data_IF_416926162198
#
_entry.id   IF_416926162198
#
_cell.length_a   1.000
_cell.length_b   1.000
_cell.length_c   1.000
_cell.angle_alpha   90.00
_cell.angle_beta   90.00
_cell.angle_gamma   90.00
#
_symmetry.space_group_name_H-M   'P 1'
#
loop_
_entity.id
_entity.type
_entity.pdbx_description
1 polymer ?
#
# COMPACT_ATOMS: atom_id res chain seq x y z
N UNK A 1 -25.68 15.56 -3.27
CA UNK A 1 -25.59 15.06 -1.81
C UNK A 1 -24.71 16.45 -1.56
N UNK A 2 -25.22 16.95 0.06
CA UNK A 2 -24.50 17.66 0.55
C UNK A 2 -23.34 17.14 1.53
N UNK A 3 -22.11 17.76 1.62
CA UNK A 3 -21.09 17.17 2.27
C UNK A 3 -21.46 16.95 3.42
N UNK A 4 -21.81 17.78 4.08
CA UNK A 4 -21.90 18.43 5.58
C UNK A 4 -23.13 17.27 5.93
N UNK A 5 -24.12 16.38 5.45
CA UNK A 5 -25.17 15.36 5.55
C UNK A 5 -24.35 13.90 5.32
N UNK A 6 -23.01 13.93 5.80
CA UNK A 6 -22.46 12.54 5.98
C UNK A 6 -22.28 12.22 7.06
N UNK A 7 -22.69 11.47 7.45
CA UNK A 7 -22.97 11.22 9.09
C UNK A 7 -21.74 9.94 9.38
N UNK A 8 -21.08 9.27 8.21
CA UNK A 8 -20.26 8.47 8.14
C UNK A 8 -19.78 7.94 6.87
N UNK A 9 -19.09 7.63 6.85
CA UNK A 9 -18.39 6.62 5.11
C UNK A 9 -17.19 5.67 5.88
N UNK A 10 -17.49 4.56 5.10
CA UNK A 10 -16.51 3.62 5.33
C UNK A 10 -16.19 2.81 3.77
N UNK A 11 -14.80 2.43 3.90
CA UNK A 11 -14.12 1.94 2.79
C UNK A 11 -14.26 0.47 2.60
N UNK A 12 -15.40 0.51 1.37
CA UNK A 12 -15.71 -1.14 1.44
C UNK A 12 -14.17 -1.32 0.81
N UNK A 13 -13.58 -2.67 1.26
CA UNK A 13 -12.74 -2.82 0.10
C UNK A 13 -13.25 -3.90 -0.92
N UNK A 14 -12.39 -4.20 -1.86
CA UNK A 14 -12.51 -4.69 -2.89
C UNK A 14 -13.44 -3.79 -4.31
N UNK A 15 -13.98 -2.67 -3.86
CA UNK A 15 -14.96 -1.77 -4.30
C UNK A 15 -14.10 -0.79 -5.30
N UNK A 16 -14.33 -0.73 -6.61
CA UNK A 16 -13.91 -0.23 -7.80
C UNK A 16 -14.73 1.83 -7.76
N UNK A 17 -14.04 2.52 -7.87
CA UNK A 17 -14.66 3.68 -9.05
C UNK A 17 -13.59 4.48 -9.66
N UNK A 18 -13.89 4.79 -10.91
CA UNK A 18 -13.06 5.13 -11.67
C UNK A 18 -13.24 6.91 -11.11
N UNK A 19 -11.79 7.35 -10.76
CA UNK A 19 -12.08 8.83 -10.30
C UNK A 19 -11.57 9.93 -11.56
N UNK A 20 -12.63 10.94 -11.58
CA UNK A 20 -12.38 11.50 -12.51
C UNK A 20 -11.51 12.19 -12.92
N UNK A 21 -10.82 12.68 -14.05
CA UNK A 21 -10.20 13.44 -14.32
C UNK A 21 -10.10 15.12 -13.66
N UNK A 22 -11.20 15.47 -14.22
CA UNK A 22 -11.35 17.10 -13.58
C UNK A 22 -11.69 16.94 -12.32
N UNK A 23 -11.81 15.95 -11.72
CA UNK A 23 -12.11 16.02 -9.85
C UNK A 23 -10.76 16.18 -9.25
N UNK A 24 -9.42 14.64 -10.34
CA UNK A 24 -7.97 15.30 -9.73
C UNK A 24 -6.88 16.79 -10.18
N UNK A 25 -8.01 17.02 -11.36
CA UNK A 25 -7.19 18.07 -11.55
C UNK A 25 -7.71 19.54 -11.08
N UNK A 26 -8.88 19.56 -10.01
CA UNK A 26 -9.78 20.33 -9.47
C UNK A 26 -9.05 20.57 -8.15
N UNK A 27 -8.96 19.15 -7.24
CA UNK A 27 -7.89 18.74 -6.12
C UNK A 27 -7.03 19.64 -6.60
N UNK A 28 -5.63 19.21 -7.27
CA UNK A 28 -4.67 20.01 -7.98
C UNK A 28 -4.50 21.43 -8.05
N UNK A 29 -5.86 22.23 -8.27
CA UNK A 29 -5.75 23.60 -8.89
C UNK A 29 -6.19 24.31 -7.99
N UNK A 30 -7.31 23.65 -6.98
CA UNK A 30 -7.62 24.23 -5.54
C UNK A 30 -7.36 23.64 -4.26
N UNK A 31 -6.70 23.40 -3.81
CA UNK A 31 -6.22 22.46 -2.72
C UNK A 31 -6.65 23.09 -1.70
N UNK A 32 -7.13 24.49 -1.40
CA UNK A 32 -7.80 25.06 -0.06
C UNK A 32 -9.61 25.11 -0.29
N UNK A 33 -10.22 24.38 -1.13
CA UNK A 33 -11.34 23.80 -1.31
C UNK A 33 -11.94 22.79 -0.66
N UNK A 34 -10.56 22.18 -0.55
CA UNK A 34 -10.82 20.73 -0.11
C UNK A 34 -9.75 20.32 1.36
N UNK A 35 -9.43 21.76 1.69
CA UNK A 35 -8.85 21.88 3.32
C UNK A 35 -9.34 20.98 4.09
N UNK A 36 -10.40 20.99 4.09
CA UNK A 36 -11.69 20.60 5.20
C UNK A 36 -11.18 18.74 5.30
N UNK A 37 -11.17 18.51 3.94
CA UNK A 37 -11.01 17.26 4.00
C UNK A 37 -10.06 16.50 4.09
N UNK A 38 -8.37 17.73 3.71
CA UNK A 38 -7.33 17.03 3.91
C UNK A 38 -6.15 17.63 4.71
N UNK A 39 -6.87 18.42 5.64
CA UNK A 39 -6.03 19.69 6.63
C UNK A 39 -5.60 18.90 7.36
N UNK A 40 -5.16 17.82 8.14
CA UNK A 40 -4.08 17.48 8.55
C UNK A 40 -4.41 15.73 8.34
N UNK A 41 -4.30 14.98 7.25
CA UNK A 41 -4.14 13.86 7.18
C UNK A 41 -2.63 13.27 7.49
N UNK A 42 -2.45 12.82 8.77
CA UNK A 42 -0.84 12.62 9.39
C UNK A 42 -0.32 11.46 8.14
N UNK A 43 0.72 11.11 7.92
CA UNK A 43 1.39 10.35 6.62
C UNK A 43 1.18 8.82 7.05
N UNK A 44 0.24 8.68 6.64
CA UNK A 44 -0.52 7.50 7.17
C UNK A 44 -0.40 6.14 6.28
N UNK A 45 0.06 6.79 4.87
CA UNK A 45 0.78 5.89 4.17
C UNK A 45 1.89 4.86 4.51
N UNK A 46 2.17 5.28 5.98
CA UNK A 46 3.35 4.04 6.58
C UNK A 46 2.58 2.97 6.98
N UNK A 47 1.07 3.55 7.55
CA UNK A 47 -0.18 2.56 7.91
C UNK A 47 -0.59 1.68 7.09
N UNK A 48 -0.94 2.11 5.63
CA UNK A 48 -1.14 1.87 4.88
C UNK A 48 0.12 0.36 3.78
N UNK A 49 1.05 0.82 4.03
CA UNK A 49 1.98 0.00 3.27
C UNK A 49 2.26 -1.29 4.56
N UNK A 50 2.39 -1.12 5.39
CA UNK A 50 1.95 -2.20 6.52
C UNK A 50 0.76 -3.24 6.29
N UNK A 51 -0.42 -2.77 6.24
CA UNK A 51 -1.50 -3.30 5.79
C UNK A 51 -1.18 -3.78 3.94
N UNK A 52 -0.85 -3.16 3.24
CA UNK A 52 -0.39 -3.86 1.92
C UNK A 52 0.35 -5.33 2.41
N UNK A 53 1.68 -4.53 3.18
CA UNK A 53 2.70 -6.12 3.51
C UNK A 53 2.08 -6.97 4.15
N UNK A 54 1.48 -6.88 5.01
CA UNK A 54 0.20 -7.95 5.37
C UNK A 54 -0.70 -8.93 4.49
N UNK A 55 -1.08 -7.84 3.99
CA UNK A 55 -2.05 -8.68 2.24
C UNK A 55 -0.45 -9.66 1.41
N UNK A 56 0.07 -9.10 1.55
CA UNK A 56 1.43 -9.35 0.56
C UNK A 56 1.97 -10.93 0.84
N UNK A 57 2.36 -10.53 2.01
CA UNK A 57 2.50 -11.68 3.22
C UNK A 57 1.45 -12.71 3.78
N UNK A 58 0.57 -12.66 3.51
CA UNK A 58 -1.02 -13.56 3.87
C UNK A 58 -1.00 -14.93 2.67
N UNK A 59 -0.81 -16.46 3.13
CA UNK A 59 -0.90 -16.97 2.65
C UNK A 59 -1.86 -17.50 2.18
N UNK A 60 -2.83 -17.38 1.05
CA UNK A 60 -4.72 -17.94 1.32
C UNK A 60 -4.80 -18.50 2.10
N UNK A 61 -5.35 -19.10 3.00
CA UNK A 61 -5.47 -20.22 4.08
C UNK A 61 -6.50 -21.26 3.36
N UNK A 62 -7.56 -20.82 2.74
CA UNK A 62 -8.52 -22.23 2.00
C UNK A 62 -8.84 -21.28 1.07
N UNK A 63 -8.77 -21.75 -0.61
CA UNK A 63 -10.07 -21.94 -1.61
C UNK A 63 -10.73 -22.73 -1.11
N UNK A 64 -11.79 -21.82 -0.84
CA UNK A 64 -12.98 -22.13 -0.55
C UNK A 64 -13.74 -22.22 -1.89
N UNK A 65 -13.47 -22.69 -2.45
CA UNK A 65 -14.23 -23.90 -4.12
C UNK A 65 -15.62 -23.49 -3.77
N UNK A 66 -16.50 -22.04 -3.69
CA UNK A 66 -17.51 -21.82 -4.38
C UNK A 66 -17.60 -21.55 -5.97
N UNK A 67 -17.34 -22.32 -6.82
CA UNK A 67 -17.59 -21.97 -7.96
C UNK A 67 -18.84 -21.34 -7.79
N UNK A 68 -19.18 -20.10 -8.53
CA UNK A 68 -20.37 -19.50 -7.94
C UNK A 68 -20.83 -19.84 -9.33
N UNK A 69 -22.20 -20.95 -8.87
CA UNK A 69 -22.79 -21.24 -10.18
C UNK A 69 -23.55 -20.11 -10.61
N UNK A 70 -23.73 -20.01 -12.12
CA UNK A 70 -24.20 -19.08 -12.65
C UNK A 70 -22.65 -17.82 -12.79
N UNK A 71 -21.53 -17.93 -12.64
CA UNK A 71 -20.99 -17.31 -13.38
C UNK A 71 -20.05 -18.19 -14.39
N UNK A 72 -20.22 -17.45 -15.68
CA UNK A 72 -20.04 -18.28 -17.05
C UNK A 72 -18.51 -17.24 -17.67
N UNK A 73 -17.45 -17.45 -17.92
CA UNK A 73 -16.48 -17.05 -18.24
C UNK A 73 -16.86 -16.46 -19.96
N UNK A 74 -17.48 -17.00 -20.34
CA UNK A 74 -18.01 -16.68 -21.51
C UNK A 74 -18.44 -14.97 -21.71
N UNK A 75 -19.12 -14.58 -20.79
CA UNK A 75 -19.66 -13.29 -20.55
C UNK A 75 -18.99 -12.14 -19.55
N UNK A 76 -17.24 -12.59 -20.19
CA UNK A 76 -16.18 -11.19 -19.39
C UNK A 76 -16.03 -10.90 -21.06
N UNK A 77 -16.25 -9.56 -20.93
CA UNK A 77 -15.79 -8.56 -22.71
C UNK A 77 -15.02 -7.72 -22.04
N UNK A 78 -13.88 -7.73 -22.50
CA UNK A 78 -13.14 -6.61 -21.93
C UNK A 78 -12.64 -6.13 -20.56
N UNK A 79 -12.60 -7.30 -19.78
CA UNK A 79 -12.02 -7.20 -18.65
C UNK A 79 -13.23 -6.85 -17.13
N UNK A 80 -14.05 -6.63 -18.21
CA UNK A 80 -15.11 -7.05 -17.24
C UNK A 80 -16.64 -7.81 -17.41
N UNK A 81 -17.36 -7.80 -16.17
CA UNK A 81 -18.37 -8.73 -15.97
C UNK A 81 -19.42 -8.16 -15.66
N UNK A 82 -20.50 -8.32 -16.69
CA UNK A 82 -21.71 -7.18 -16.50
C UNK A 82 -22.77 -8.36 -15.36
N UNK A 83 -22.87 -8.07 -14.09
CA UNK A 83 -23.76 -8.52 -13.09
C UNK A 83 -24.96 -8.61 -13.67
N UNK A 84 -25.82 -9.95 -12.98
CA UNK A 84 -27.28 -9.42 -13.25
C UNK A 84 -27.85 -8.88 -11.78
N UNK A 85 -29.39 -8.27 -12.29
CA UNK A 85 -29.56 -8.14 -10.68
C UNK A 85 -29.56 -8.84 -9.47
N UNK A 86 -29.79 -10.18 -9.67
CA UNK A 86 -29.50 -11.05 -8.78
C UNK A 86 -28.29 -11.32 -8.19
N UNK A 87 -27.32 -11.45 -9.13
CA UNK A 87 -26.08 -11.35 -8.66
C UNK A 87 -24.95 -10.44 -8.17
N UNK A 88 -25.95 -9.09 -8.61
CA UNK A 88 -25.25 -8.13 -8.01
C UNK A 88 -25.57 -8.09 -6.58
N UNK A 89 -27.44 -8.28 -5.87
CA UNK A 89 -27.89 -8.33 -4.51
C UNK A 89 -26.67 -9.32 -3.68
N UNK A 90 -26.74 -10.90 -4.28
CA UNK A 90 -26.03 -11.50 -3.82
C UNK A 90 -24.61 -11.00 -3.55
N UNK A 91 -23.78 -10.53 -4.51
CA UNK A 91 -22.41 -10.08 -4.10
C UNK A 91 -22.95 -9.20 -3.16
N UNK A 92 -23.16 -8.34 -3.21
CA UNK A 92 -23.80 -6.97 -2.01
C UNK A 92 -23.85 -7.78 -0.95
N UNK A 93 -24.76 -8.45 -0.50
CA UNK A 93 -25.18 -8.76 0.60
C UNK A 93 -23.68 -9.99 1.13
N UNK A 94 -23.08 -10.67 0.69
CA UNK A 94 -21.64 -11.06 0.99
C UNK A 94 -20.42 -9.80 1.55
N UNK A 95 -20.69 -9.07 0.69
CA UNK A 95 -19.68 -8.32 1.32
C UNK A 95 -20.57 -7.39 2.39
N UNK A 96 -21.45 -7.00 2.67
CA UNK A 96 -21.91 -6.48 3.54
C UNK A 96 -22.16 -6.99 5.18
N UNK A 97 -22.37 -8.75 4.65
CA UNK A 97 -22.14 -9.41 6.12
C UNK A 97 -20.75 -9.70 6.31
N UNK A 98 -20.02 -9.64 5.48
CA UNK A 98 -18.68 -9.87 5.65
C UNK A 98 -18.09 -8.24 6.62
N UNK A 99 -18.74 -7.15 5.96
CA UNK A 99 -18.49 -5.78 7.11
C UNK A 99 -19.37 -6.15 8.67
N UNK A 100 -20.33 -6.74 8.91
CA UNK A 100 -20.85 -6.74 10.30
C UNK A 100 -20.36 -7.70 11.19
N UNK A 101 -20.09 -8.81 10.58
CA UNK A 101 -18.67 -9.48 11.36
C UNK A 101 -17.79 -9.67 11.77
N UNK A 102 -17.07 -7.62 11.31
CA UNK A 102 -15.75 -7.55 11.81
C UNK A 102 -15.74 -6.77 12.68
N UNK A 103 -16.44 -6.80 13.81
CA UNK A 103 -16.51 -6.57 15.25
C UNK A 103 -16.41 -7.39 15.97
N UNK A 104 -14.91 -7.26 16.35
CA UNK A 104 -14.48 -8.48 17.40
C UNK A 104 -13.97 -9.33 17.23
N UNK A 105 -13.53 -9.85 16.33
CA UNK A 105 -12.57 -11.03 16.43
C UNK A 105 -10.85 -10.76 15.36
N UNK A 106 -10.02 -11.45 16.17
CA UNK A 106 -8.87 -11.65 15.99
C UNK A 106 -8.86 -12.53 15.17
N UNK A 107 -8.16 -11.89 13.83
CA UNK A 107 -8.47 -12.69 12.80
C UNK A 107 -9.45 -12.79 11.94
N UNK A 108 -9.21 -12.02 10.51
CA UNK A 108 -10.49 -11.41 9.48
C UNK A 108 -9.95 -12.30 8.11
N UNK A 109 -10.91 -13.33 8.08
CA UNK A 109 -10.74 -13.83 6.77
C UNK A 109 -11.24 -12.95 6.03
N UNK A 110 -10.71 -12.23 5.26
CA UNK A 110 -10.89 -11.56 4.06
C UNK A 110 -11.47 -12.29 2.63
N UNK A 111 -12.28 -12.70 2.32
CA UNK A 111 -12.78 -13.29 0.77
C UNK A 111 -12.95 -11.99 -0.54
N UNK A 112 -12.63 -12.65 -1.03
CA UNK A 112 -11.84 -11.77 -2.20
C UNK A 112 -12.37 -12.80 -3.75
N UNK A 113 -13.07 -12.08 -4.35
CA UNK A 113 -13.31 -12.67 -5.48
C UNK A 113 -12.41 -12.24 -6.89
N UNK A 114 -12.05 -13.31 -7.42
CA UNK A 114 -10.76 -13.46 -8.30
C UNK A 114 -11.42 -14.09 -9.84
N UNK A 115 -10.55 -13.84 -10.71
CA UNK A 115 -11.02 -14.49 -12.19
C UNK A 115 -9.50 -15.58 -12.06
N UNK A 116 -9.68 -16.77 -12.18
CA UNK A 116 -8.83 -17.83 -12.76
C UNK A 116 -7.75 -17.23 -13.89
N UNK A 117 -6.92 -17.44 -14.00
CA UNK A 117 -5.61 -17.32 -15.03
C UNK A 117 -4.91 -18.50 -15.25
N UNK A 118 -4.69 -19.13 -13.87
CA UNK A 118 -3.95 -20.22 -14.08
C UNK A 118 -4.07 -21.14 -12.88
N UNK A 119 -4.18 -22.36 -12.65
CA UNK A 119 -4.44 -23.37 -11.92
C UNK A 119 -3.90 -24.68 -12.06
N UNK A 120 -3.74 -25.57 -11.18
CA UNK A 120 -3.32 -26.89 -11.13
C UNK A 120 -4.04 -27.67 -10.06
N UNK A 121 -4.83 -28.44 -11.14
CA UNK A 121 -5.73 -29.87 -10.30
C UNK A 121 -4.58 -30.75 -9.59
N UNK A 122 -5.56 -31.24 -7.86
CA UNK A 122 -4.61 -32.02 -7.30
C UNK A 122 -5.48 -32.79 -6.95
N UNK A 123 -5.28 -33.99 -6.45
CA UNK A 123 -5.73 -35.19 -5.77
C UNK A 123 -7.04 -34.37 -4.22
N UNK A 124 -6.50 -33.46 -3.83
CA UNK A 124 -6.72 -32.47 -2.55
C UNK A 124 -7.83 -31.39 -2.94
N UNK A 125 -7.44 -31.13 -4.47
CA UNK A 125 -8.31 -29.76 -4.83
C UNK A 125 -7.60 -29.27 -6.01
N UNK A 126 -7.75 -27.49 -5.97
CA UNK A 126 -7.09 -27.23 -7.28
C UNK A 126 -6.22 -26.31 -6.34
N UNK A 127 -5.23 -25.86 -6.67
CA UNK A 127 -4.41 -25.03 -6.87
C UNK A 127 -4.44 -23.72 -7.45
N UNK A 128 -4.56 -22.71 -7.45
CA UNK A 128 -4.50 -21.13 -8.03
C UNK A 128 -3.61 -20.84 -8.04
N UNK A 129 -2.67 -20.72 -8.89
CA UNK A 129 -1.65 -20.38 -9.16
C UNK A 129 -1.12 -19.38 -9.78
N UNK A 130 -2.23 -18.34 -10.54
CA UNK A 130 -2.18 -17.13 -10.76
C UNK A 130 -3.92 -16.36 -10.83
N UNK A 131 -4.29 -15.51 -10.22
CA UNK A 131 -5.66 -14.94 -10.77
C UNK A 131 -5.12 -13.08 -11.05
N UNK A 132 -6.97 -12.87 -11.47
CA UNK A 132 -6.74 -11.13 -11.77
C UNK A 132 -7.80 -11.39 -10.54
N UNK A 133 -7.42 -10.06 -9.09
CA UNK A 133 -8.65 -9.64 -8.13
C UNK A 133 -9.70 -8.88 -8.97
N UNK A 134 -10.76 -9.27 -8.57
CA UNK A 134 -11.97 -8.90 -9.09
C UNK A 134 -12.95 -7.55 -8.33
N UNK A 135 -12.90 -6.44 -8.49
CA UNK A 135 -13.18 -5.59 -7.90
C UNK A 135 -15.08 -4.82 -8.57
N UNK A 136 -15.97 -4.52 -7.52
CA UNK A 136 -17.12 -4.45 -7.99
C UNK A 136 -17.33 -2.91 -7.90
N UNK A 137 -17.69 -2.53 -9.37
CA UNK A 137 -18.26 -1.24 -10.06
C UNK A 137 -19.49 -0.30 -9.37
N UNK A 138 -19.65 -0.57 -8.35
CA UNK A 138 -21.31 -0.30 -7.50
C UNK A 138 -22.05 0.56 -8.57
N UNK A 139 -21.71 1.60 -9.41
CA UNK A 139 -21.93 2.46 -10.14
C UNK A 139 -22.52 2.00 -11.45
N UNK A 140 -21.77 1.33 -12.61
CA UNK A 140 -22.05 0.56 -13.56
C UNK A 140 -22.65 -1.08 -13.15
N UNK A 141 -22.89 -1.42 -11.76
CA UNK A 141 -23.43 -3.10 -11.14
C UNK A 141 -22.56 -3.83 -11.82
N UNK A 142 -21.06 -3.95 -12.28
CA UNK A 142 -20.03 -4.85 -12.89
C UNK A 142 -19.31 -5.18 -11.95
N UNK A 143 -18.50 -6.38 -12.14
CA UNK A 143 -17.11 -6.74 -11.71
C UNK A 143 -16.29 -6.38 -12.51
N UNK A 144 -14.64 -5.66 -12.34
CA UNK A 144 -13.88 -5.37 -13.40
C UNK A 144 -12.73 -5.83 -12.59
N UNK A 145 -11.84 -6.93 -13.37
CA UNK A 145 -10.63 -7.56 -13.76
C UNK A 145 -9.49 -6.43 -13.03
N UNK A 146 -8.62 -6.78 -12.37
CA UNK A 146 -7.28 -6.02 -12.36
C UNK A 146 -5.96 -6.14 -13.23
N UNK A 147 -5.75 -5.17 -14.29
CA UNK A 147 -4.69 -5.26 -15.16
C UNK A 147 -3.64 -6.31 -14.17
N UNK A 148 -2.72 -5.89 -13.43
CA UNK A 148 -2.28 -7.05 -13.33
C UNK A 148 -2.70 -8.40 -12.76
N UNK A 149 -1.91 -9.66 -13.35
CA UNK A 149 -1.98 -10.66 -12.60
C UNK A 149 -1.10 -10.94 -11.21
N UNK A 150 -1.98 -11.57 -10.19
CA UNK A 150 -1.18 -11.83 -8.73
C UNK A 150 -0.94 -13.40 -9.30
N UNK A 151 0.08 -13.76 -8.58
CA UNK A 151 1.02 -15.19 -8.57
C UNK A 151 1.24 -15.32 -7.47
N UNK A 152 0.28 -16.67 -6.54
CA UNK A 152 0.46 -17.27 -5.55
C UNK A 152 1.77 -18.08 -5.63
N UNK A 153 2.67 -17.49 -5.32
CA UNK A 153 4.51 -18.64 -5.06
C UNK A 153 4.06 -19.24 -3.67
N UNK A 154 2.75 -19.37 -2.76
CA UNK A 154 2.46 -20.02 -1.49
C UNK A 154 1.07 -19.86 -1.32
N UNK A 155 0.42 -21.29 -0.60
CA UNK A 155 -0.73 -21.09 -0.32
C UNK A 155 -0.81 -22.41 0.65
N UNK A 156 -2.28 -23.08 1.24
CA UNK A 156 -2.48 -23.23 1.88
C UNK A 156 -4.17 -24.48 1.37
N UNK A 157 -3.67 -26.13 1.38
CA UNK A 157 -4.83 -26.86 1.12
C UNK A 157 -5.29 -27.63 2.47
N UNK A 158 -5.92 -27.93 2.67
CA UNK A 158 -6.27 -28.65 4.06
C UNK A 158 -5.38 -28.62 5.37
N UNK A 159 -5.00 -27.52 5.22
CA UNK A 159 -3.96 -27.13 6.65
C UNK A 159 -2.74 -27.29 6.35
N UNK A 160 -2.30 -27.63 4.79
CA UNK A 160 -0.63 -28.28 4.86
C UNK A 160 -0.25 -26.99 3.56
N UNK A 161 0.80 -26.04 3.96
CA UNK A 161 1.41 -25.09 3.14
C UNK A 161 1.71 -25.95 2.01
N UNK A 162 1.78 -25.54 0.63
CA UNK A 162 2.29 -25.95 -0.21
C UNK A 162 3.12 -24.69 -1.00
N UNK A 163 3.92 -24.96 -2.02
CA UNK A 163 4.86 -24.09 -2.83
C UNK A 163 4.89 -24.19 -4.05
N UNK A 164 4.45 -22.77 -5.18
CA UNK A 164 5.26 -22.92 -6.52
C UNK A 164 6.57 -23.73 -6.79
N UNK A 165 7.87 -23.99 -5.94
CA UNK A 165 8.33 -24.81 -6.20
C UNK A 165 7.99 -26.62 -6.38
N UNK A 166 7.38 -26.91 -5.72
CA UNK A 166 6.37 -28.26 -6.53
C UNK A 166 6.52 -28.38 -7.98
N UNK A 167 6.21 -26.80 -8.93
CA UNK A 167 5.78 -27.24 -10.35
C UNK A 167 6.61 -26.60 -10.78
N UNK A 168 7.28 -25.40 -10.33
CA UNK A 168 8.46 -24.93 -11.19
C UNK A 168 9.67 -24.80 -10.61
N UNK A 169 10.91 -25.26 -11.79
CA UNK A 169 11.84 -25.35 -11.10
C UNK A 169 12.96 -24.18 -10.54
N UNK A 170 14.14 -23.80 -10.41
CA UNK A 170 14.41 -22.49 -9.77
C UNK A 170 14.76 -21.57 -11.21
N UNK A 171 15.16 -22.08 -12.15
CA UNK A 171 16.10 -21.06 -13.11
C UNK A 171 14.30 -21.05 -13.83
N UNK A 172 13.60 -21.17 -13.80
CA UNK A 172 12.23 -21.06 -14.14
C UNK A 172 11.57 -19.78 -13.75
N UNK A 173 12.26 -19.42 -12.75
CA UNK A 173 11.47 -18.12 -11.77
C UNK A 173 11.50 -17.15 -12.49
N UNK A 174 12.51 -16.84 -13.14
CA UNK A 174 12.67 -15.37 -14.15
C UNK A 174 11.51 -15.38 -15.13
N UNK A 175 10.63 -16.71 -15.77
CA UNK A 175 9.34 -16.54 -16.21
C UNK A 175 8.15 -15.91 -16.14
N UNK A 176 7.96 -16.02 -14.45
CA UNK A 176 6.68 -15.47 -13.42
C UNK A 176 7.07 -13.69 -13.55
N UNK A 177 8.00 -13.42 -13.55
CA UNK A 177 8.26 -11.80 -13.78
C UNK A 177 7.55 -11.07 -14.98
N UNK A 178 7.57 -11.96 -15.82
CA UNK A 178 6.29 -11.81 -17.18
C UNK A 178 5.92 -12.27 -17.91
N UNK A 179 4.39 -12.78 -16.63
CA UNK A 179 3.56 -13.45 -16.36
C UNK A 179 2.90 -13.60 -17.83
N UNK A 180 1.81 -12.66 -18.07
CA UNK A 180 1.04 -12.59 -19.27
C UNK A 180 1.78 -12.99 -20.86
N UNK A 181 3.22 -12.59 -21.11
CA UNK A 181 4.03 -13.21 -21.84
C UNK A 181 4.53 -14.48 -21.94
N UNK A 182 4.75 -15.10 -20.54
CA UNK A 182 4.91 -16.61 -20.60
C UNK A 182 4.15 -17.44 -20.20
N UNK A 183 2.71 -17.32 -20.46
CA UNK A 183 2.01 -18.32 -19.87
C UNK A 183 2.49 -19.48 -20.27
N UNK A 184 2.15 -19.59 -21.85
CA UNK A 184 2.80 -20.94 -22.35
C UNK A 184 3.27 -21.71 -22.01
N UNK A 185 4.70 -20.51 -21.95
CA UNK A 185 6.01 -21.81 -21.24
C UNK A 185 5.94 -22.02 -19.97
N UNK A 186 5.22 -21.34 -19.39
CA UNK A 186 5.15 -21.47 -18.15
C UNK A 186 3.81 -22.65 -17.52
N UNK A 187 3.12 -23.30 -18.15
CA UNK A 187 2.29 -24.25 -18.23
C UNK A 187 3.27 -25.45 -19.22
N UNK A 188 3.76 -25.13 -19.77
CA UNK A 188 4.69 -26.30 -20.67
C UNK A 188 5.79 -26.96 -19.52
N UNK A 189 6.30 -25.85 -18.29
CA UNK A 189 7.14 -25.89 -17.57
C UNK A 189 6.81 -26.98 -16.66
N UNK A 190 5.52 -26.32 -16.14
CA UNK A 190 4.77 -26.99 -14.85
C UNK A 190 4.07 -29.01 -15.43
N UNK A 191 3.69 -28.77 -16.63
CA UNK A 191 3.27 -29.77 -17.51
C UNK A 191 4.60 -30.66 -17.48
N UNK A 192 6.04 -30.63 -17.69
CA UNK A 192 7.11 -31.16 -17.67
C UNK A 192 7.76 -31.72 -16.75
N UNK A 193 8.15 -30.69 -15.80
CA UNK A 193 8.50 -30.89 -14.20
C UNK A 193 7.99 -32.19 -13.69
N UNK A 194 6.57 -32.05 -13.83
CA UNK A 194 5.46 -33.09 -13.16
C UNK A 194 4.89 -34.51 -14.12
N UNK A 195 6.25 -34.52 -15.02
CA UNK A 195 5.63 -35.66 -15.97
C UNK A 195 4.21 -35.67 -16.32
N UNK A 196 3.34 -34.52 -16.55
CA UNK A 196 1.68 -34.69 -16.36
C UNK A 196 0.94 -35.25 -15.50
N UNK A 197 1.51 -35.61 -14.05
CA UNK A 197 0.90 -36.24 -13.13
C UNK A 197 -0.44 -35.08 -12.40
N UNK A 198 -0.20 -33.58 -12.90
CA UNK A 198 -0.70 -32.73 -12.71
C UNK A 198 -1.60 -32.08 -14.20
N UNK A 199 -3.13 -31.78 -14.03
CA UNK A 199 -3.93 -31.40 -14.95
C UNK A 199 -3.99 -29.37 -14.77
N UNK A 200 -3.32 -29.22 -15.53
CA UNK A 200 -3.35 -27.69 -15.63
C UNK A 200 -4.36 -27.12 -16.71
N UNK A 201 -4.86 -25.65 -16.00
CA UNK A 201 -5.80 -25.60 -16.46
C UNK A 201 -5.96 -23.46 -16.37
N UNK A 202 -6.20 -23.06 -17.65
CA UNK A 202 -5.97 -21.89 -17.91
C UNK A 202 -7.70 -21.06 -18.02
N UNK A 203 -8.34 -22.09 -17.66
CA UNK A 203 -9.91 -21.53 -17.95
C UNK A 203 -10.02 -20.35 -17.54
N UNK A 204 -10.80 -18.98 -17.87
CA UNK A 204 -11.12 -18.01 -16.87
C UNK A 204 -12.69 -18.56 -16.22
N UNK A 205 -12.53 -18.41 -14.81
CA UNK A 205 -13.50 -18.64 -13.97
C UNK A 205 -13.43 -18.19 -12.70
N UNK A 206 -14.75 -17.38 -12.06
CA UNK A 206 -14.06 -16.90 -10.92
C UNK A 206 -14.19 -18.07 -9.54
N UNK A 207 -13.31 -17.11 -8.39
CA UNK A 207 -13.06 -18.17 -7.85
C UNK A 207 -13.26 -17.03 -5.99
N UNK A 208 -13.60 -17.14 -5.54
CA UNK A 208 -13.67 -16.85 -3.96
C UNK A 208 -12.15 -17.17 -3.42
N UNK A 209 -11.40 -16.35 -3.27
CA UNK A 209 -10.25 -16.47 -2.34
C UNK A 209 -10.28 -16.05 -0.84
N UNK A 210 -10.13 -16.53 0.21
CA UNK A 210 -10.00 -16.39 1.73
C UNK A 210 -8.90 -16.17 2.24
N UNK A 211 -8.57 -15.14 2.64
CA UNK A 211 -7.24 -14.98 3.23
C UNK A 211 -7.41 -14.54 4.70
N UNK A 212 -6.47 -14.63 5.57
CA UNK A 212 -6.51 -14.79 6.97
C UNK A 212 -5.60 -13.18 7.07
N UNK A 213 -5.93 -12.28 7.09
CA UNK A 213 -5.62 -11.07 7.45
C UNK A 213 -5.02 -11.29 9.06
N UNK A 214 -3.57 -11.15 9.64
CA UNK A 214 -2.97 -11.28 10.63
C UNK A 214 -3.27 -10.04 11.11
N UNK A 215 -3.52 -8.89 10.74
CA UNK A 215 -3.64 -7.70 11.12
C UNK A 215 -4.87 -6.79 10.30
N UNK A 216 -6.04 -6.26 11.43
CA UNK A 216 -7.16 -5.39 10.90
C UNK A 216 -6.60 -4.39 11.92
N UNK A 217 -6.24 -2.95 10.95
CA UNK A 217 -5.74 -1.34 11.65
C UNK A 217 -6.87 -1.01 11.18
N UNK A 218 -8.07 -1.21 10.57
CA UNK A 218 -9.21 -0.11 10.56
C UNK A 218 -9.50 0.72 11.74
N UNK A 219 -9.57 -0.26 13.12
CA UNK A 219 -9.93 0.29 14.30
C UNK A 219 -8.68 1.49 14.82
N UNK A 220 -7.42 1.05 14.31
CA UNK A 220 -6.49 1.98 14.85
C UNK A 220 -6.05 3.04 14.40
N UNK A 221 -6.36 3.38 12.98
CA UNK A 221 -6.70 4.21 11.94
C UNK A 221 -7.60 5.20 12.41
N UNK A 222 -8.94 4.76 12.56
CA UNK A 222 -10.07 5.12 12.88
C UNK A 222 -9.98 6.15 14.29
N UNK A 223 -9.18 5.73 15.06
CA UNK A 223 -8.67 6.04 16.68
C UNK A 223 -7.77 7.02 16.46
N UNK A 224 -6.57 7.08 15.67
CA UNK A 224 -5.47 7.71 15.23
C UNK A 224 -5.94 9.20 14.32
N UNK A 225 -6.80 8.82 13.63
CA UNK A 225 -7.30 9.87 12.56
C UNK A 225 -8.35 11.08 13.70
N UNK A 226 -8.79 10.17 14.59
CA UNK A 226 -10.11 11.21 15.44
C UNK A 226 -9.00 11.65 16.24
N UNK A 227 -7.83 11.07 16.84
CA UNK A 227 -7.17 11.79 18.03
C UNK A 227 -6.45 13.62 16.83
N UNK A 228 -6.08 13.13 15.84
CA UNK A 228 -5.50 14.07 15.37
C UNK A 228 -6.85 15.09 14.84
N UNK A 229 -7.98 14.93 14.64
CA UNK A 229 -9.07 16.19 14.52
C UNK A 229 -9.16 16.83 15.94
N UNK A 230 -9.23 15.63 16.81
CA UNK A 230 -9.58 16.40 18.20
C UNK A 230 -8.17 17.58 18.83
N UNK A 231 -7.10 17.17 18.32
CA UNK A 231 -5.82 17.85 18.22
C UNK A 231 -5.22 16.92 19.79
N UNK A 232 -5.65 15.64 20.02
CA UNK A 232 -5.68 15.25 21.59
C UNK A 232 -4.20 14.08 20.68
N UNK A 233 -3.57 14.21 20.31
CA UNK A 233 -2.51 12.82 19.85
C UNK A 233 -1.44 13.28 20.65
N UNK A 234 -0.70 12.34 21.03
CA UNK A 234 0.26 11.74 21.75
C UNK A 234 1.64 12.28 21.29
N UNK A 235 2.72 12.29 22.01
CA UNK A 235 4.12 13.09 21.49
C UNK A 235 4.35 11.81 20.14
N UNK A 236 4.41 10.37 21.09
CA UNK A 236 4.94 9.00 20.27
C UNK A 236 4.05 8.65 18.57
N UNK A 237 2.77 8.71 18.72
CA UNK A 237 2.37 9.46 17.53
C UNK A 237 3.27 10.52 16.51
N UNK A 238 2.91 11.62 17.33
CA UNK A 238 3.25 12.71 16.21
C UNK A 238 4.97 12.33 15.82
N UNK A 239 5.34 11.88 17.13
CA UNK A 239 7.05 11.09 16.47
C UNK A 239 6.80 10.17 15.16
N UNK A 240 6.20 9.51 15.39
CA UNK A 240 5.69 8.24 14.47
C UNK A 240 5.19 8.83 13.07
N UNK A 241 4.57 10.04 13.31
CA UNK A 241 4.38 10.62 11.51
C UNK A 241 5.02 11.17 10.99
N UNK A 242 6.10 11.48 11.81
CA UNK A 242 7.04 12.28 11.50
C UNK A 242 7.02 14.22 11.46
N UNK A 243 5.96 14.36 12.35
CA UNK A 243 5.64 15.73 12.65
C UNK A 243 6.71 16.35 13.80
N UNK A 244 7.55 15.49 14.56
CA UNK A 244 8.53 16.35 15.24
C UNK A 244 10.01 16.54 14.33
N UNK A 245 9.80 15.99 12.95
CA UNK A 245 10.99 15.88 12.17
C UNK A 245 10.62 17.41 11.17
N UNK A 246 9.58 17.89 11.16
CA UNK A 246 9.61 19.35 10.04
C UNK A 246 10.72 20.11 10.66
N UNK A 247 11.63 20.45 9.51
CA UNK A 247 12.92 21.55 10.01
C UNK A 247 12.28 22.84 10.22
N UNK A 248 12.32 23.40 11.50
CA UNK A 248 12.14 24.76 11.35
C UNK A 248 12.16 25.59 10.56
N UNK A 249 10.76 26.26 9.84
CA UNK A 249 11.29 27.22 9.00
C UNK A 249 11.19 28.68 9.58
N UNK A 250 12.76 28.72 10.01
CA UNK A 250 13.52 29.74 10.25
C UNK A 250 13.94 30.85 9.17
N UNK A 251 13.09 31.58 8.54
CA UNK A 251 13.30 32.87 7.72
C UNK A 251 14.43 33.78 7.93
N UNK A 252 15.14 33.20 9.23
CA UNK A 252 16.34 34.22 9.86
C UNK A 252 17.51 34.25 9.02
N UNK A 253 17.84 35.35 8.24
CA UNK A 253 18.87 35.51 7.63
C UNK A 253 20.36 35.88 9.11
N UNK A 254 20.76 35.40 9.31
CA UNK A 254 22.03 35.23 10.60
C UNK A 254 23.38 36.31 9.59
N UNK A 255 23.36 36.79 9.97
CA UNK A 255 24.79 37.80 9.23
C UNK A 255 25.95 37.27 9.61
N UNK A 256 26.86 36.95 8.99
CA UNK A 256 27.87 35.68 9.17
C UNK A 256 28.86 36.72 9.77
N UNK A 257 29.73 36.14 10.78
CA UNK A 257 30.62 37.27 11.44
C UNK A 257 32.04 36.47 11.32
N UNK A 258 32.75 36.97 10.69
CA UNK A 258 33.90 36.76 10.02
C UNK A 258 35.42 37.10 10.76
N UNK A 259 36.01 36.33 12.32
CA UNK A 259 36.88 36.71 12.91
C UNK A 259 38.64 37.15 12.19
N UNK A 260 38.93 36.21 10.77
CA UNK A 260 39.32 36.37 9.66
C UNK A 260 39.06 36.40 8.23
N UNK A 261 39.57 36.90 7.33
CA UNK A 261 39.51 37.41 5.56
C UNK A 261 39.83 35.88 5.34
N UNK A 262 40.86 35.37 5.80
CA UNK A 262 41.65 34.06 5.00
C UNK A 262 40.35 33.11 5.35
N UNK A 263 38.89 32.97 5.31
CA UNK A 263 38.30 31.36 5.49
C UNK A 263 37.71 31.49 4.19
N UNK A 264 38.10 30.24 3.91
CA UNK A 264 37.39 29.60 2.47
C UNK A 264 35.77 29.22 2.31
N UNK A 265 35.40 29.24 1.44
CA UNK A 265 33.71 29.26 0.91
C UNK A 265 32.96 27.51 1.77
N UNK A 266 33.97 26.77 2.03
CA UNK A 266 33.52 25.34 2.56
C UNK A 266 33.35 25.81 4.33
N UNK A 267 34.44 26.21 4.88
CA UNK A 267 34.59 26.94 5.98
C UNK A 267 32.98 28.19 6.50
N UNK A 268 32.87 28.95 5.56
CA UNK A 268 31.66 29.48 5.42
C UNK A 268 30.26 28.98 5.34
N UNK A 269 30.58 28.00 4.79
CA UNK A 269 29.22 26.89 4.09
C UNK A 269 28.61 26.41 5.32
N UNK A 270 29.99 25.52 6.33
CA UNK A 270 29.83 25.05 7.24
C UNK A 270 29.56 26.10 8.54
N UNK A 271 30.12 27.47 8.91
CA UNK A 271 29.36 28.15 9.85
C UNK A 271 27.91 28.39 9.66
N UNK A 272 27.57 28.69 8.26
CA UNK A 272 25.96 29.51 7.70
C UNK A 272 25.05 28.01 8.40
N UNK A 273 25.66 26.65 7.92
CA UNK A 273 24.74 25.19 8.17
C UNK A 273 24.56 25.24 9.45
N UNK A 274 25.81 25.23 10.61
CA UNK A 274 25.59 24.86 11.87
C UNK A 274 24.58 26.48 12.17
N UNK A 275 24.42 27.64 12.21
CA UNK A 275 23.85 28.49 12.84
C UNK A 275 22.31 28.17 12.64
N UNK A 276 22.32 27.69 11.04
CA UNK A 276 20.83 27.43 10.59
C UNK A 276 19.85 26.02 11.52
N UNK A 277 20.95 25.04 11.54
CA UNK A 277 20.24 23.69 11.98
C UNK A 277 20.99 23.52 13.41
N UNK A 278 19.69 22.27 13.93
CA UNK A 278 20.01 22.44 15.70
C UNK A 278 21.15 21.55 15.50
N UNK A 279 21.59 20.51 15.03
CA UNK A 279 22.67 19.83 14.41
C UNK A 279 23.81 19.95 13.33
N UNK A 280 24.79 19.99 13.35
CA UNK A 280 25.74 20.09 12.01
C UNK A 280 26.56 19.47 11.91
N UNK A 281 27.16 18.17 11.29
CA UNK A 281 28.62 17.48 11.01
C UNK A 281 29.13 18.76 10.18
N UNK A 282 30.56 18.70 10.54
CA UNK A 282 31.81 19.57 10.24
C UNK A 282 33.06 18.48 10.09
N UNK A 283 33.05 17.57 9.17
CA UNK A 283 34.32 17.03 8.61
C UNK A 283 35.62 17.41 8.13
N UNK A 284 36.52 18.01 7.72
CA UNK A 284 37.70 18.46 7.61
C UNK A 284 39.21 17.39 7.35
N UNK A 285 39.84 17.32 6.65
CA UNK A 285 41.27 16.71 6.66
C UNK A 285 42.14 17.29 7.95
N UNK A 286 42.99 17.25 8.30
CA UNK A 286 44.31 17.62 8.97
C UNK A 286 44.36 18.77 8.64
N UNK A 287 45.02 19.88 9.48
CA UNK A 287 45.36 21.43 8.90
C UNK A 287 44.17 22.29 8.44
N UNK A 288 42.64 21.65 8.13
CA UNK A 288 42.03 22.44 7.15
C UNK A 288 41.06 23.58 7.68
N UNK A 289 41.81 24.37 9.02
CA UNK A 289 41.21 24.78 9.99
C UNK A 289 40.02 24.96 10.58
N UNK A 290 39.83 23.50 11.13
CA UNK A 290 38.77 23.00 11.71
C UNK A 290 38.07 23.68 13.10
N UNK A 291 39.40 24.31 13.86
CA UNK A 291 39.65 25.05 15.15
C UNK A 291 38.82 26.44 14.38
N UNK A 292 38.90 26.91 13.37
CA UNK A 292 38.42 28.66 12.99
C UNK A 292 37.01 28.48 12.49
N UNK A 293 36.53 27.44 11.97
CA UNK A 293 35.13 27.31 11.65
C UNK A 293 34.43 27.01 13.32
N UNK A 294 34.86 26.50 13.82
CA UNK A 294 34.24 26.22 15.55
C UNK A 294 34.14 27.18 16.31
N UNK A 295 35.22 28.06 16.32
CA UNK A 295 34.92 29.78 16.38
C UNK A 295 34.49 30.46 15.94
N UNK A 296 33.79 30.06 14.49
CA UNK A 296 33.63 31.53 13.43
C UNK A 296 31.88 31.36 14.06
N UNK A 297 31.55 29.83 13.99
CA UNK A 297 30.45 29.17 14.90
C UNK A 297 30.12 30.37 15.82
N UNK A 298 30.53 30.10 16.64
CA UNK A 298 30.46 30.11 18.21
C UNK A 298 30.19 31.62 18.11
N UNK A 299 30.85 32.81 17.45
CA UNK A 299 31.04 33.95 17.39
C UNK A 299 30.16 34.32 16.67
N UNK A 300 29.49 33.91 15.89
CA UNK A 300 28.30 34.12 14.69
C UNK A 300 26.95 34.03 15.81
N UNK A 301 27.12 32.51 16.50
CA UNK A 301 25.98 32.50 17.37
C UNK A 301 25.80 33.27 18.63
N UNK A 302 26.58 33.48 19.37
CA UNK A 302 26.95 34.59 20.22
C UNK A 302 26.52 35.98 20.42
N UNK A 303 26.76 36.26 19.00
CA UNK A 303 26.36 37.68 18.55
C UNK A 303 24.88 37.65 17.60
N UNK A 304 24.59 37.09 17.48
CA UNK A 304 23.02 37.08 17.01
C UNK A 304 21.90 36.50 17.66
N UNK A 305 22.59 35.99 18.84
CA UNK A 305 21.55 36.30 20.53
C UNK A 305 21.58 37.62 20.34
N UNK A 306 19.95 37.79 20.58
CA UNK A 306 19.89 39.00 21.45
C UNK A 306 20.19 38.92 23.15
N UNK A 307 20.97 39.81 23.38
CA UNK A 307 21.03 40.31 24.83
C UNK A 307 19.78 40.67 25.14
N UNK A 308 19.20 39.74 26.18
CA UNK A 308 18.34 40.24 27.26
C UNK A 308 18.70 41.37 28.00
#
# INVERSE_FOLDING_TARGET
IFVDSIRSSVLVEETYYEVPNQLKDDISTHPDKYNSFFYSIPNLKILSYLMDCNKLNTTPYQCEYALLKHFDGDSISEGAYNLSPEQYQEIVHSFQSNLATKKGSIGVSMKQLCLNVLSVHMKKGLYVLAYRGLRLDVKAKRLVADEEVTICTEFTIDGKKESIRKFLDADDYELLTHFDENLEQIKDQIMNSNRGIYQVDDMPYMIALARNLVIDLTTEYAAITKMFEEDQVTIPIKAFFGELVKPPIRKKDYPIILLNKKINIDQLLAIHNATKNPLTYVQGPPGTGKTNTIIGTIITACKTLPTY
#
